data_IF_207953912266
#
_entry.id   IF_207953912266
#
_cell.length_a   1.000
_cell.length_b   1.000
_cell.length_c   1.000
_cell.angle_alpha   90.00
_cell.angle_beta   90.00
_cell.angle_gamma   90.00
#
_symmetry.space_group_name_H-M   'P 1'
#
loop_
_entity.id
_entity.type
_entity.pdbx_description
1 polymer ?
#
# COMPACT_ATOMS: atom_id res chain seq x y z
N UNK A 1 0.27 -13.35 -2.66
CA UNK A 1 0.55 -12.63 -3.23
C UNK A 1 -1.16 -12.12 -3.94
N UNK A 2 -2.22 -13.11 -3.72
CA UNK A 2 -3.01 -13.13 -4.27
C UNK A 2 -4.14 -11.74 -3.61
N UNK A 3 -3.92 -11.44 -2.06
CA UNK A 3 -4.91 -10.73 -1.27
C UNK A 3 -4.80 -9.08 -1.41
N UNK A 4 -3.50 -8.95 -1.46
CA UNK A 4 -3.42 -7.14 -1.07
C UNK A 4 -4.25 -6.21 -2.23
N UNK A 5 -4.52 -6.45 -3.51
CA UNK A 5 -5.03 -5.88 -4.22
C UNK A 5 -6.48 -5.78 -4.61
N UNK A 6 -7.55 -7.05 -4.13
CA UNK A 6 -8.65 -7.30 -3.69
C UNK A 6 -9.35 -6.71 -2.41
N UNK A 7 -8.14 -7.28 -1.61
CA UNK A 7 -8.42 -5.55 0.10
C UNK A 7 -8.28 -4.37 -0.59
N UNK A 8 -7.71 -3.67 -1.58
CA UNK A 8 -7.54 -2.45 -2.02
C UNK A 8 -8.73 -2.19 -2.44
N UNK A 9 -8.95 -1.98 -3.54
CA UNK A 9 -10.29 -2.12 -4.67
C UNK A 9 -11.59 -2.57 -3.66
N UNK A 10 -11.83 -3.52 -2.39
CA UNK A 10 -12.66 -3.49 -2.18
C UNK A 10 -12.91 -2.58 -0.54
N UNK A 11 -11.71 -1.92 -0.48
CA UNK A 11 -11.35 -0.59 0.60
C UNK A 11 -11.82 0.40 -0.06
N UNK A 12 -11.81 0.36 -1.71
CA UNK A 12 -11.91 1.52 -2.75
C UNK A 12 -13.42 2.15 -2.68
N UNK A 13 -14.52 0.96 -3.19
CA UNK A 13 -15.45 1.03 -2.83
C UNK A 13 -16.04 1.77 -1.99
N UNK A 14 -15.57 1.62 -0.56
CA UNK A 14 -16.40 1.41 0.23
C UNK A 14 -16.22 3.47 0.73
N UNK A 15 -14.78 3.56 -0.34
CA UNK A 15 -14.75 5.22 0.24
C UNK A 15 -14.85 6.15 -1.04
N UNK A 16 -15.04 5.48 -1.89
CA UNK A 16 -15.39 6.12 -3.57
C UNK A 16 -16.74 6.02 -4.08
N UNK A 17 -17.40 6.21 -4.79
CA UNK A 17 -18.45 6.53 -5.80
C UNK A 17 -18.34 5.56 -7.28
N UNK A 18 -16.68 5.82 -7.23
CA UNK A 18 -16.18 5.83 -8.75
C UNK A 18 -15.84 3.85 -8.96
N UNK A 19 -16.32 3.54 -9.95
CA UNK A 19 -16.13 2.23 -11.04
C UNK A 19 -14.23 2.14 -10.74
N UNK A 20 -13.57 1.45 -9.94
CA UNK A 20 -12.21 1.27 -9.94
C UNK A 20 -12.06 -0.12 -10.57
N UNK A 21 -10.84 0.21 -11.58
CA UNK A 21 -10.74 -1.40 -11.88
C UNK A 21 -8.99 -1.45 -12.20
N UNK A 22 -8.61 -2.87 -12.07
CA UNK A 22 -6.63 -2.20 -12.57
C UNK A 22 -5.87 -1.84 -12.91
N UNK A 23 -6.96 -1.50 -14.08
CA UNK A 23 -6.39 -0.38 -15.07
C UNK A 23 -5.93 1.55 -14.42
N UNK A 24 -7.13 1.57 -13.46
CA UNK A 24 -6.92 2.26 -12.90
C UNK A 24 -5.74 2.76 -11.68
N UNK A 25 -5.12 1.71 -11.26
CA UNK A 25 -4.08 1.54 -10.24
C UNK A 25 -2.75 1.29 -10.66
N UNK A 26 -2.03 1.99 -10.27
CA UNK A 26 -0.35 1.52 -10.05
C UNK A 26 0.17 0.78 -9.42
N UNK A 27 0.94 0.07 -9.33
CA UNK A 27 1.24 -1.40 -8.76
C UNK A 27 2.95 -1.03 -8.87
N UNK A 28 3.85 -0.92 -7.81
CA UNK A 28 4.93 -1.14 -7.70
C UNK A 28 5.35 -1.46 -6.62
N UNK A 29 6.40 -2.90 -7.15
CA UNK A 29 7.22 -3.30 -6.29
C UNK A 29 8.41 -2.73 -5.46
N UNK A 30 8.55 -2.46 -4.63
CA UNK A 30 9.94 -1.35 -4.32
C UNK A 30 10.67 -1.96 -3.30
N UNK A 31 12.17 -2.27 -3.33
CA UNK A 31 13.37 -3.01 -2.24
C UNK A 31 13.02 -1.29 -1.72
N UNK A 32 12.99 -1.36 -0.34
CA UNK A 32 12.72 -0.75 1.19
C UNK A 32 13.84 -0.94 1.69
N UNK A 33 15.01 0.21 2.18
CA UNK A 33 15.62 -0.13 3.51
C UNK A 33 14.94 -0.03 4.92
N UNK A 34 15.17 -0.85 5.74
CA UNK A 34 14.77 -0.11 7.26
C UNK A 34 14.61 0.85 7.66
N UNK A 35 15.38 1.77 7.09
CA UNK A 35 15.98 3.44 7.63
C UNK A 35 15.07 4.04 6.73
N UNK A 36 14.22 3.29 5.60
CA UNK A 36 13.45 4.11 4.31
C UNK A 36 12.12 4.23 5.05
N UNK A 37 11.98 3.12 6.12
CA UNK A 37 10.67 3.15 6.48
C UNK A 37 10.35 3.80 7.58
N UNK A 38 8.60 4.99 7.76
CA UNK A 38 8.44 5.81 8.51
C UNK A 38 8.21 4.65 9.59
N UNK A 39 8.69 4.84 11.10
CA UNK A 39 8.53 3.99 12.04
C UNK A 39 7.24 4.42 12.93
N UNK A 40 6.24 5.52 12.55
CA UNK A 40 5.36 5.68 13.08
C UNK A 40 3.98 4.86 12.50
N UNK A 41 4.34 3.78 11.60
CA UNK A 41 3.59 3.22 11.28
C UNK A 41 3.66 1.29 11.55
N UNK A 42 4.61 1.49 12.96
CA UNK A 42 5.05 0.14 12.75
C UNK A 42 5.18 0.64 14.79
N UNK A 43 4.51 -0.70 15.52
CA UNK A 43 5.26 -0.79 16.83
C UNK A 43 6.71 -0.93 16.95
N UNK A 44 7.07 -0.62 18.04
CA UNK A 44 8.41 -0.43 18.75
C UNK A 44 9.12 -1.88 18.05
N UNK A 45 8.43 -2.80 18.58
CA UNK A 45 8.82 -4.42 18.63
C UNK A 45 8.33 -5.10 17.34
N UNK A 46 7.31 -4.20 16.41
CA UNK A 46 7.37 -4.63 14.79
C UNK A 46 8.84 -4.11 14.26
N UNK A 47 9.00 -3.19 14.53
CA UNK A 47 9.90 -1.99 13.68
C UNK A 47 11.55 -3.16 14.23
N UNK A 48 11.53 -3.62 15.26
CA UNK A 48 12.81 -4.35 15.57
C UNK A 48 13.17 -5.53 15.00
N UNK A 49 11.79 -6.25 14.84
CA UNK A 49 11.71 -7.35 13.73
C UNK A 49 11.86 -7.31 12.16
N UNK A 50 11.73 -6.15 11.77
CA UNK A 50 11.60 -5.98 10.71
C UNK A 50 13.16 -6.54 9.94
N UNK A 51 12.86 -7.03 8.57
CA UNK A 51 14.50 -7.35 7.83
C UNK A 51 15.07 -5.81 7.57
N UNK A 52 17.03 -5.93 7.58
CA UNK A 52 17.14 -5.11 6.88
C UNK A 52 16.89 -4.50 5.39
N UNK A 53 16.34 -5.11 4.34
CA UNK A 53 15.43 -5.24 3.35
C UNK A 53 14.28 -5.58 3.78
N UNK A 54 12.99 -4.86 3.01
CA UNK A 54 11.59 -5.48 2.90
C UNK A 54 11.10 -5.19 1.35
N UNK A 55 10.54 -5.88 1.00
CA UNK A 55 9.86 -5.69 -0.12
C UNK A 55 8.67 -4.95 -0.13
N UNK A 56 8.11 -3.72 -0.57
CA UNK A 56 6.83 -3.38 0.28
C UNK A 56 5.89 -3.33 -1.42
N UNK A 57 4.78 -3.33 -1.25
CA UNK A 57 3.83 -3.12 -2.32
C UNK A 57 3.50 -1.99 -2.31
N UNK A 58 3.23 -1.04 -3.09
CA UNK A 58 2.30 -0.16 -3.40
C UNK A 58 1.26 -0.13 -4.17
N UNK A 59 0.14 0.15 -3.81
CA UNK A 59 -1.29 0.22 -4.42
C UNK A 59 -1.46 1.65 -4.13
N UNK A 60 -1.66 2.33 -5.48
CA UNK A 60 -2.11 3.78 -5.42
C UNK A 60 -2.85 4.19 -6.55
N UNK A 61 -4.12 4.71 -6.42
CA UNK A 61 -5.45 5.17 -6.91
C UNK A 61 -5.50 7.14 -6.46
N UNK A 62 -5.75 7.92 -7.51
CA UNK A 62 -5.64 9.34 -7.84
C UNK A 62 -7.25 9.14 -7.88
N UNK A 63 -7.69 9.51 -7.26
CA UNK A 63 -9.51 10.64 -7.66
C UNK A 63 -9.53 11.49 -8.49
N UNK A 64 -10.66 11.52 -9.42
CA UNK A 64 -10.88 12.71 -10.27
C UNK A 64 -10.96 14.24 -9.51
N UNK A 65 -11.10 13.92 -8.41
CA UNK A 65 -11.42 14.96 -7.01
C UNK A 65 -9.34 15.49 -6.76
N UNK A 66 -8.64 14.89 -6.85
CA UNK A 66 -7.51 14.48 -6.35
C UNK A 66 -6.89 14.25 -5.21
N UNK A 67 -7.78 13.21 -4.77
CA UNK A 67 -7.54 13.06 -3.56
C UNK A 67 -6.61 11.55 -3.96
N UNK A 68 -5.24 11.56 -2.70
CA UNK A 68 -4.83 9.98 -3.08
C UNK A 68 -4.66 9.28 -2.41
N UNK A 69 -5.12 8.12 -2.44
CA UNK A 69 -5.42 6.75 -1.82
C UNK A 69 -3.93 5.65 -1.59
N UNK A 70 -3.01 5.36 -1.09
CA UNK A 70 -1.99 4.88 -0.63
C UNK A 70 -2.28 3.35 0.19
N UNK A 71 -2.53 1.91 -0.46
CA UNK A 71 -1.67 1.11 0.69
C UNK A 71 -0.47 0.29 0.48
N UNK A 72 -0.28 0.34 1.72
CA UNK A 72 1.36 -0.13 1.38
C UNK A 72 1.16 -1.60 2.12
N UNK A 73 1.61 -2.91 1.50
CA UNK A 73 1.32 -4.46 2.44
C UNK A 73 2.85 -5.23 2.17
N UNK A 74 3.48 -5.39 3.20
CA UNK A 74 4.69 -5.71 3.19
C UNK A 74 4.61 -7.39 3.11
N UNK A 75 5.15 -7.72 1.95
CA UNK A 75 5.60 -9.57 1.76
C UNK A 75 6.11 -10.08 2.47
#
# INVERSE_FOLDING_TARGET
MTYSYERFLNGMVLRTSEQITLNNIGYETIELYREEMDEQFFTEEEFKVLPDVCIVTAINYWTNERTEYLMMDVL
#
